data_IF_802890395286
#
_entry.id   IF_802890395286
#
_cell.length_a   1.000
_cell.length_b   1.000
_cell.length_c   1.000
_cell.angle_alpha   90.00
_cell.angle_beta   90.00
_cell.angle_gamma   90.00
#
_symmetry.space_group_name_H-M   'P 1'
#
loop_
_entity.id
_entity.type
_entity.pdbx_description
1 polymer ?
#
# COMPACT_ATOMS: atom_id res chain seq x y z
N UNK A 1 19.33 38.53 -26.25
CA UNK A 1 19.56 37.98 -26.76
C UNK A 1 20.71 36.78 -26.37
N UNK A 2 20.44 35.97 -25.45
CA UNK A 2 21.32 34.66 -25.28
C UNK A 2 21.20 33.45 -25.83
N UNK A 3 23.17 33.30 -26.08
CA UNK A 3 23.45 32.63 -26.90
C UNK A 3 23.23 30.74 -26.35
N UNK A 4 22.55 29.82 -26.41
CA UNK A 4 22.41 28.91 -26.41
C UNK A 4 23.89 28.40 -26.55
N UNK A 5 24.67 28.14 -25.42
CA UNK A 5 25.82 27.49 -25.70
C UNK A 5 25.74 26.07 -25.73
N UNK A 6 26.04 25.81 -26.89
CA UNK A 6 25.93 23.96 -27.00
C UNK A 6 26.51 23.49 -26.15
N UNK A 7 26.90 21.96 -25.17
CA UNK A 7 27.37 21.57 -24.59
C UNK A 7 28.49 20.79 -25.72
N UNK A 8 29.62 21.33 -25.43
CA UNK A 8 30.93 20.33 -26.61
C UNK A 8 31.08 19.12 -26.58
N UNK A 9 30.43 18.64 -26.53
CA UNK A 9 30.87 16.47 -26.34
C UNK A 9 31.43 16.43 -27.39
N UNK A 10 32.66 16.00 -26.82
CA UNK A 10 34.18 14.89 -27.28
C UNK A 10 33.42 13.95 -28.11
N UNK A 11 33.24 14.48 -29.36
CA UNK A 11 33.01 13.22 -30.60
C UNK A 11 33.82 12.21 -30.53
N UNK A 12 35.03 12.32 -29.90
CA UNK A 12 36.00 10.90 -29.69
C UNK A 12 35.52 9.81 -29.70
N UNK A 13 34.60 9.23 -28.70
CA UNK A 13 34.08 8.28 -28.46
C UNK A 13 32.16 7.94 -28.66
N UNK A 14 31.57 9.02 -29.35
CA UNK A 14 30.28 8.98 -30.23
C UNK A 14 30.56 9.12 -31.03
N UNK A 15 30.86 8.25 -32.36
CA UNK A 15 30.65 7.75 -33.82
C UNK A 15 28.56 8.01 -33.69
N UNK A 16 28.13 8.84 -35.03
CA UNK A 16 27.08 8.96 -35.65
C UNK A 16 26.87 7.41 -35.62
N UNK A 17 25.98 6.71 -35.56
CA UNK A 17 25.41 5.76 -35.35
C UNK A 17 23.91 6.05 -36.87
N UNK A 18 24.45 5.74 -37.91
CA UNK A 18 23.49 5.44 -39.10
C UNK A 18 22.15 4.17 -39.02
N UNK A 19 21.81 3.61 -37.47
CA UNK A 19 20.88 2.59 -37.23
C UNK A 19 20.54 2.88 -36.12
N UNK A 20 20.71 4.41 -35.80
CA UNK A 20 19.62 4.51 -34.55
C UNK A 20 19.25 5.89 -35.03
N UNK A 21 18.02 5.95 -35.71
CA UNK A 21 17.06 7.01 -36.11
C UNK A 21 16.21 7.23 -35.05
N UNK A 22 15.92 8.66 -35.00
CA UNK A 22 14.54 8.80 -33.92
C UNK A 22 13.46 8.18 -34.26
N UNK A 23 12.94 7.84 -35.64
CA UNK A 23 11.99 6.83 -35.86
C UNK A 23 11.59 5.62 -35.21
N UNK A 24 12.95 4.96 -34.09
CA UNK A 24 12.65 3.38 -33.82
C UNK A 24 12.90 4.29 -32.14
N UNK A 25 11.63 3.36 -31.84
CA UNK A 25 10.89 2.90 -30.74
C UNK A 25 11.67 2.22 -30.11
N UNK A 26 12.95 2.18 -29.57
CA UNK A 26 14.09 1.63 -28.87
C UNK A 26 13.26 0.78 -27.45
N UNK A 27 12.16 1.41 -26.99
CA UNK A 27 11.04 0.52 -25.83
C UNK A 27 10.10 -0.03 -26.22
N UNK A 28 9.91 -0.30 -27.11
CA UNK A 28 8.99 -0.90 -27.77
C UNK A 28 9.16 -2.68 -27.37
N UNK A 29 8.34 -3.44 -26.87
CA UNK A 29 8.18 -4.37 -26.05
C UNK A 29 8.42 -5.85 -27.55
N UNK A 30 8.97 -6.55 -28.12
CA UNK A 30 8.49 -7.33 -28.44
C UNK A 30 7.78 -8.94 -28.26
N UNK A 31 6.89 -9.01 -28.70
CA UNK A 31 6.05 -10.50 -28.07
C UNK A 31 7.60 -11.94 -27.88
N UNK A 32 7.46 -12.59 -26.65
CA UNK A 32 7.94 -13.72 -26.92
C UNK A 32 7.26 -14.52 -27.67
N UNK A 33 7.69 -15.45 -28.77
CA UNK A 33 6.99 -16.52 -29.06
C UNK A 33 7.99 -17.62 -29.21
N UNK A 34 7.13 -18.60 -28.86
CA UNK A 34 8.15 -20.02 -28.82
C UNK A 34 8.75 -20.53 -29.68
N UNK A 35 9.20 -20.29 -30.76
CA UNK A 35 9.76 -20.31 -31.31
C UNK A 35 11.11 -19.13 -31.78
N UNK A 36 11.48 -18.21 -30.25
CA UNK A 36 12.65 -17.70 -30.22
C UNK A 36 13.31 -18.63 -28.98
N UNK A 37 12.87 -20.12 -28.90
CA UNK A 37 13.38 -20.59 -27.82
C UNK A 37 14.21 -21.89 -28.70
N UNK A 38 15.64 -21.99 -28.18
CA UNK A 38 16.05 -23.08 -29.39
C UNK A 38 16.06 -25.04 -28.30
N UNK A 39 16.04 -24.22 -27.15
CA UNK A 39 16.32 -25.52 -25.95
C UNK A 39 15.15 -25.38 -24.96
N UNK A 40 14.37 -26.41 -24.60
CA UNK A 40 13.74 -26.80 -23.24
C UNK A 40 14.61 -25.93 -22.12
N UNK A 41 13.99 -25.62 -20.90
CA UNK A 41 14.45 -25.12 -19.54
C UNK A 41 15.52 -26.59 -18.84
N UNK A 42 16.29 -26.34 -18.57
CA UNK A 42 17.08 -27.62 -17.44
C UNK A 42 17.20 -27.85 -16.36
N UNK A 43 16.67 -26.63 -15.65
CA UNK A 43 15.96 -26.34 -13.74
C UNK A 43 14.39 -25.68 -14.20
N UNK A 44 13.36 -26.38 -13.23
CA UNK A 44 12.50 -26.01 -12.51
C UNK A 44 12.59 -24.83 -11.30
N UNK A 45 11.76 -23.91 -12.03
CA UNK A 45 11.22 -22.50 -11.08
C UNK A 45 9.89 -22.65 -10.50
N UNK A 46 9.71 -22.89 -9.12
CA UNK A 46 8.57 -23.10 -8.54
C UNK A 46 8.42 -22.26 -7.45
N UNK A 47 7.58 -21.05 -7.46
CA UNK A 47 6.91 -20.29 -6.39
C UNK A 47 5.26 -20.85 -5.54
N UNK A 48 5.52 -20.67 -4.55
CA UNK A 48 4.67 -21.08 -3.53
C UNK A 48 4.05 -19.67 -2.61
N UNK A 49 2.54 -19.44 -2.61
CA UNK A 49 1.83 -18.51 -2.03
C UNK A 49 1.19 -19.08 -1.25
N UNK A 50 0.93 -18.84 -0.03
CA UNK A 50 -0.46 -18.86 0.91
C UNK A 50 -1.36 -18.44 0.70
N UNK A 51 -2.87 -18.31 0.99
CA UNK A 51 -4.04 -17.88 0.63
C UNK A 51 -5.15 -18.64 2.32
N UNK A 52 -5.16 -17.38 2.45
CA UNK A 52 -6.47 -16.93 3.86
C UNK A 52 -7.60 -17.97 3.63
N UNK A 53 -8.16 -19.01 4.88
CA UNK A 53 -9.23 -19.98 4.50
C UNK A 53 -10.20 -19.74 4.11
N UNK A 54 -10.96 -18.42 4.02
CA UNK A 54 -12.11 -17.97 3.50
C UNK A 54 -11.84 -17.67 1.68
N UNK A 55 -10.81 -17.84 1.52
CA UNK A 55 -10.56 -17.59 -0.60
C UNK A 55 -10.94 -18.98 -0.70
N UNK A 56 -10.99 -19.88 0.00
CA UNK A 56 -11.05 -21.65 -0.59
C UNK A 56 -12.26 -21.45 -1.98
N UNK A 57 -13.16 -21.18 -0.99
CA UNK A 57 -14.42 -21.68 -1.52
C UNK A 57 -14.67 -20.79 -3.71
N UNK A 58 -14.26 -19.53 -3.22
CA UNK A 58 -13.62 -18.76 -4.40
C UNK A 58 -12.55 -19.43 -5.77
N UNK A 59 -11.38 -19.84 -4.91
CA UNK A 59 -10.37 -20.11 -5.28
C UNK A 59 -10.21 -21.75 -6.21
N UNK A 60 -11.26 -22.90 -5.22
CA UNK A 60 -12.11 -24.14 -5.76
C UNK A 60 -12.96 -24.35 -7.01
N UNK A 61 -13.81 -23.04 -7.37
CA UNK A 61 -14.37 -22.48 -8.14
C UNK A 61 -13.38 -22.26 -9.40
N UNK A 62 -12.81 -20.91 -9.12
CA UNK A 62 -12.03 -20.53 -10.31
C UNK A 62 -10.72 -21.10 -11.29
N UNK A 63 -10.08 -22.37 -10.30
CA UNK A 63 -9.07 -22.80 -10.47
C UNK A 63 -8.82 -23.67 -11.39
N UNK A 64 -9.76 -24.26 -12.32
CA UNK A 64 -10.08 -24.76 -13.67
C UNK A 64 -9.71 -23.47 -15.00
N UNK A 65 -10.07 -22.44 -14.70
CA UNK A 65 -9.85 -20.81 -15.14
C UNK A 65 -8.27 -20.93 -15.52
N UNK A 66 -7.46 -20.77 -14.31
CA UNK A 66 -6.33 -20.49 -13.85
C UNK A 66 -5.79 -21.67 -14.76
N UNK A 67 -5.46 -22.69 -14.60
CA UNK A 67 -4.92 -23.63 -15.20
C UNK A 67 -4.85 -23.67 -16.64
N UNK A 68 -6.22 -23.41 -17.16
CA UNK A 68 -6.26 -23.10 -18.31
C UNK A 68 -5.72 -21.74 -19.30
N UNK A 69 -5.00 -20.74 -18.15
CA UNK A 69 -4.83 -19.19 -18.44
C UNK A 69 -3.23 -19.55 -18.68
N UNK A 70 -2.79 -20.79 -17.25
CA UNK A 70 -1.36 -20.73 -17.15
C UNK A 70 -0.94 -22.03 -18.51
N UNK A 71 -1.29 -22.66 -18.79
CA UNK A 71 -1.44 -23.75 -19.61
C UNK A 71 -0.91 -22.94 -21.07
N UNK A 72 -1.38 -21.86 -21.55
CA UNK A 72 -0.83 -21.50 -22.58
C UNK A 72 0.55 -20.67 -22.56
N UNK A 73 0.88 -20.59 -21.59
CA UNK A 73 2.76 -20.26 -20.90
C UNK A 73 3.43 -21.50 -20.38
N UNK A 74 3.14 -22.46 -21.00
CA UNK A 74 3.49 -23.91 -20.32
C UNK A 74 3.52 -23.90 -18.98
N UNK A 75 2.85 -23.20 -18.19
CA UNK A 75 3.39 -23.15 -16.73
C UNK A 75 2.34 -24.36 -16.09
N UNK A 76 2.65 -24.77 -14.90
CA UNK A 76 1.92 -25.80 -13.68
C UNK A 76 1.95 -24.92 -12.90
N UNK A 77 0.41 -25.54 -12.47
CA UNK A 77 -0.10 -24.58 -11.34
C UNK A 77 -0.83 -26.04 -10.39
N UNK A 78 -1.11 -25.59 -9.20
CA UNK A 78 -1.18 -27.18 -7.91
C UNK A 78 -2.16 -25.83 -6.92
N UNK A 79 -3.54 -26.14 -6.61
CA UNK A 79 -3.87 -25.85 -5.58
C UNK A 79 -4.06 -26.42 -4.59
N UNK A 80 -3.52 -26.48 -3.12
CA UNK A 80 -3.21 -27.04 -1.84
C UNK A 80 -4.60 -26.52 -1.08
N UNK A 81 -5.38 -27.17 -0.86
CA UNK A 81 -6.92 -26.95 0.25
C UNK A 81 -6.68 -27.21 1.69
N UNK A 82 -5.18 -28.26 2.24
CA UNK A 82 -4.80 -28.76 3.25
C UNK A 82 -4.08 -27.73 4.12
N UNK A 83 -3.18 -27.42 3.07
CA UNK A 83 -1.78 -26.76 3.15
C UNK A 83 -2.41 -25.07 3.09
N UNK A 84 -3.63 -24.63 2.35
CA UNK A 84 -4.03 -23.35 1.71
C UNK A 84 -3.26 -22.61 0.95
N UNK A 85 -2.61 -23.76 -0.05
CA UNK A 85 -1.29 -23.06 -0.94
C UNK A 85 -1.81 -22.80 -2.41
N UNK A 86 -1.01 -22.04 -3.23
CA UNK A 86 -0.99 -21.85 -4.68
C UNK A 86 0.23 -22.02 -4.88
N UNK A 87 0.42 -23.43 -5.67
CA UNK A 87 2.23 -23.14 -6.48
C UNK A 87 2.06 -23.22 -7.51
N UNK A 88 2.79 -22.48 -8.40
CA UNK A 88 3.50 -22.85 -9.50
C UNK A 88 4.73 -22.48 -10.10
N UNK A 89 5.06 -23.98 -11.31
CA UNK A 89 6.00 -24.02 -11.79
C UNK A 89 6.33 -23.61 -12.88
N UNK A 90 7.49 -24.03 -13.39
CA UNK A 90 7.81 -24.10 -14.65
C UNK A 90 7.93 -25.44 -15.53
N UNK A 91 7.60 -25.75 -16.72
CA UNK A 91 7.80 -27.14 -16.93
C UNK A 91 8.83 -27.13 -18.33
N UNK A 92 8.68 -28.06 -19.20
CA UNK A 92 9.48 -28.51 -20.28
C UNK A 92 8.80 -28.13 -21.45
N UNK A 93 7.72 -27.24 -21.19
CA UNK A 93 6.93 -26.65 -22.48
C UNK A 93 6.82 -25.53 -22.28
N UNK A 94 7.10 -24.77 -20.90
CA UNK A 94 7.30 -23.38 -20.66
C UNK A 94 8.52 -22.83 -21.81
N UNK A 95 8.13 -21.69 -22.28
CA UNK A 95 8.95 -20.83 -23.71
C UNK A 95 9.23 -19.56 -22.77
N UNK A 96 8.76 -19.02 -22.01
CA UNK A 96 9.27 -17.45 -21.63
C UNK A 96 9.69 -17.71 -20.51
N UNK A 97 10.76 -17.00 -20.35
CA UNK A 97 11.43 -17.77 -18.72
C UNK A 97 11.21 -16.54 -17.71
N UNK A 98 10.37 -15.02 -17.94
CA UNK A 98 10.04 -14.12 -17.51
C UNK A 98 8.55 -14.13 -17.16
N UNK A 99 7.83 -15.22 -17.73
CA UNK A 99 6.18 -15.55 -17.49
C UNK A 99 6.05 -16.33 -16.48
N UNK A 100 7.16 -16.93 -15.58
CA UNK A 100 6.83 -17.44 -14.15
C UNK A 100 6.95 -16.72 -12.92
N UNK A 101 7.65 -15.52 -13.39
CA UNK A 101 7.68 -14.33 -12.58
C UNK A 101 6.33 -13.88 -12.29
N UNK A 102 5.61 -13.42 -13.33
CA UNK A 102 4.01 -13.26 -14.11
C UNK A 102 3.06 -13.86 -13.34
N UNK A 103 3.33 -15.36 -13.34
CA UNK A 103 2.49 -16.25 -12.47
C UNK A 103 2.59 -16.46 -11.47
N UNK A 104 3.62 -15.99 -10.57
CA UNK A 104 3.83 -16.09 -8.92
C UNK A 104 3.28 -14.47 -8.95
N UNK A 105 2.76 -13.74 -9.55
CA UNK A 105 2.16 -12.46 -9.05
C UNK A 105 0.99 -12.43 -9.52
N UNK A 106 0.43 -13.23 -10.19
CA UNK A 106 -1.33 -13.89 -10.52
C UNK A 106 -1.52 -14.47 -9.04
N UNK A 107 -0.73 -15.48 -8.51
CA UNK A 107 -1.54 -16.48 -7.11
C UNK A 107 -1.07 -15.63 -6.44
N UNK A 108 -0.67 -14.43 -6.19
CA UNK A 108 -0.14 -13.37 -5.22
C UNK A 108 -1.36 -12.89 -4.88
N UNK A 109 -2.16 -11.94 -6.43
CA UNK A 109 -3.35 -11.05 -6.81
C UNK A 109 -4.47 -11.93 -5.85
N UNK A 110 -4.69 -13.11 -6.67
CA UNK A 110 -5.39 -14.18 -6.09
C UNK A 110 -5.82 -14.36 -4.35
N UNK A 111 -4.69 -14.31 -4.02
CA UNK A 111 -4.85 -14.57 -2.42
C UNK A 111 -5.01 -13.59 -1.53
N UNK A 112 -4.70 -11.83 -2.47
CA UNK A 112 -5.42 -11.14 -2.06
C UNK A 112 -6.70 -10.25 -2.30
N UNK A 113 -7.52 -11.12 -2.78
CA UNK A 113 -9.03 -11.37 -2.86
C UNK A 113 -9.13 -10.59 -4.36
N UNK A 114 -8.29 -10.24 -5.17
CA UNK A 114 -8.54 -9.54 -6.83
C UNK A 114 -9.73 -10.70 -6.98
N UNK A 115 -10.10 -10.40 -7.94
CA UNK A 115 -11.32 -11.40 -9.03
C UNK A 115 -9.91 -12.29 -10.24
N UNK A 116 -10.36 -13.26 -10.44
CA UNK A 116 -10.15 -13.89 -11.71
C UNK A 116 -9.57 -13.44 -13.35
N UNK A 117 -10.82 -12.70 -13.24
CA UNK A 117 -11.11 -11.65 -14.70
C UNK A 117 -10.18 -10.74 -14.75
N UNK A 118 -9.67 -10.19 -13.72
CA UNK A 118 -8.99 -9.25 -13.34
C UNK A 118 -7.47 -9.26 -13.16
N UNK A 119 -7.45 -10.26 -12.25
CA UNK A 119 -5.63 -10.55 -11.91
C UNK A 119 -5.24 -10.98 -13.13
N UNK A 120 -5.79 -12.07 -14.10
CA UNK A 120 -4.91 -13.03 -15.67
C UNK A 120 -4.69 -12.25 -16.21
N UNK A 121 -4.63 -10.50 -16.21
CA UNK A 121 -4.31 -9.21 -16.76
C UNK A 121 -2.83 -9.24 -16.80
N UNK A 122 -2.03 -9.67 -15.27
CA UNK A 122 -1.01 -9.50 -14.99
C UNK A 122 -0.12 -10.43 -16.06
N UNK A 123 -0.52 -11.52 -16.56
CA UNK A 123 0.52 -12.01 -17.91
C UNK A 123 0.62 -11.82 -18.71
N UNK A 124 -0.22 -10.39 -19.25
CA UNK A 124 0.05 -9.29 -20.00
C UNK A 124 1.33 -8.47 -20.20
N UNK A 125 2.08 -8.01 -21.41
CA UNK A 125 3.13 -7.01 -21.22
C UNK A 125 2.56 -6.10 -20.58
N UNK A 126 3.36 -4.83 -20.11
CA UNK A 126 3.42 -3.26 -19.82
C UNK A 126 2.11 -3.73 -18.55
N UNK A 127 1.54 -4.36 -18.30
CA UNK A 127 0.73 -4.63 -16.37
C UNK A 127 1.71 -5.37 -16.04
N UNK A 128 1.90 -4.80 -14.91
CA UNK A 128 2.75 -5.17 -13.47
C UNK A 128 1.74 -4.71 -12.33
N UNK A 129 1.91 -5.79 -11.35
CA UNK A 129 1.71 -5.50 -9.85
C UNK A 129 1.96 -5.06 -8.96
N UNK A 130 1.48 -4.71 -7.96
CA UNK A 130 1.97 -4.10 -6.73
C UNK A 130 1.21 -4.30 -5.37
N UNK A 131 1.97 -4.77 -4.33
CA UNK A 131 0.90 -5.40 -3.14
C UNK A 131 1.67 -4.71 -1.83
N UNK A 132 1.27 -2.84 -1.51
CA UNK A 132 1.24 -2.14 -1.14
C UNK A 132 1.11 -2.43 0.92
N UNK A 133 1.77 -2.82 1.56
CA UNK A 133 1.77 -3.29 3.10
C UNK A 133 1.44 -1.67 3.74
N UNK A 134 0.49 -1.56 4.15
CA UNK A 134 -0.68 -0.45 5.26
C UNK A 134 -0.56 -0.67 6.61
N UNK A 135 -0.55 -1.24 6.83
CA UNK A 135 -0.76 -2.18 8.51
C UNK A 135 0.08 -1.26 9.78
N UNK A 136 1.60 -1.30 8.85
CA UNK A 136 2.43 -0.75 9.99
C UNK A 136 2.64 0.62 10.45
N UNK A 137 1.88 1.12 9.57
CA UNK A 137 2.26 2.96 9.08
C UNK A 137 1.23 3.31 10.43
N UNK A 138 0.74 3.11 11.10
CA UNK A 138 -0.32 3.74 12.31
C UNK A 138 -0.74 2.55 13.17
N UNK A 139 -0.13 3.50 14.66
CA UNK A 139 0.30 2.62 15.55
C UNK A 139 -1.48 2.04 16.37
N UNK A 140 -2.49 3.33 16.13
CA UNK A 140 -3.91 3.07 16.26
C UNK A 140 -5.09 2.43 15.77
N UNK A 141 -5.34 1.10 15.83
CA UNK A 141 -6.41 0.62 15.24
C UNK A 141 -7.48 1.87 14.56
N UNK A 142 -8.45 2.25 15.45
CA UNK A 142 -8.87 3.03 15.16
C UNK A 142 -8.55 3.98 13.60
N UNK A 143 -7.41 4.45 13.93
CA UNK A 143 -7.28 5.61 13.58
C UNK A 143 -6.35 4.82 12.02
N UNK A 144 -6.29 3.68 11.80
CA UNK A 144 -6.08 2.62 10.69
C UNK A 144 -7.06 2.61 9.32
N UNK A 145 -8.39 2.30 10.37
CA UNK A 145 -9.16 1.42 9.83
C UNK A 145 -9.93 3.09 9.46
N UNK A 146 -10.36 4.25 9.93
CA UNK A 146 -10.78 5.54 9.46
C UNK A 146 -9.48 6.06 7.98
N UNK A 147 -8.22 5.69 8.08
CA UNK A 147 -7.45 6.23 6.93
C UNK A 147 -7.52 4.67 6.08
N UNK A 148 -8.01 3.71 5.87
CA UNK A 148 -7.92 2.84 5.20
C UNK A 148 -9.53 3.08 4.28
N UNK A 149 -10.64 3.46 5.37
CA UNK A 149 -11.68 3.60 4.68
C UNK A 149 -11.78 5.70 3.99
N UNK A 150 -11.01 6.04 4.21
CA UNK A 150 -11.01 7.11 3.52
C UNK A 150 -9.76 7.05 1.92
N UNK A 151 -9.42 6.07 2.15
CA UNK A 151 -8.69 5.73 0.70
C UNK A 151 -9.99 5.10 -0.49
N UNK A 152 -10.64 4.43 0.40
CA UNK A 152 -12.03 3.77 -0.58
C UNK A 152 -12.61 5.13 -0.97
N UNK A 153 -12.82 5.95 0.17
CA UNK A 153 -14.42 7.24 0.06
C UNK A 153 -15.42 6.93 0.05
N UNK A 154 -16.30 7.93 0.10
CA UNK A 154 -17.84 7.49 -0.05
C UNK A 154 -18.21 7.01 -1.26
N UNK A 155 -19.27 5.67 -0.79
CA UNK A 155 -19.17 5.01 -1.98
C UNK A 155 -18.10 4.33 -2.71
N UNK A 156 -16.98 4.48 -2.45
CA UNK A 156 -15.98 3.81 -3.59
C UNK A 156 -15.75 5.10 -4.36
N UNK A 157 -15.73 6.39 -4.61
CA UNK A 157 -15.72 7.35 -5.45
C UNK A 157 -14.61 7.57 -5.21
N UNK A 158 -13.63 7.55 -4.09
CA UNK A 158 -11.59 8.06 -4.07
C UNK A 158 -11.28 7.04 -4.72
N UNK A 159 -11.70 5.96 -4.51
CA UNK A 159 -11.13 4.60 -5.27
C UNK A 159 -11.43 5.02 -6.76
N UNK A 160 -12.06 4.84 -6.99
CA UNK A 160 -12.47 4.98 -8.32
C UNK A 160 -11.76 6.35 -9.45
N UNK A 161 -11.92 7.27 -8.75
CA UNK A 161 -11.36 8.35 -8.90
C UNK A 161 -9.36 7.95 -9.21
N UNK A 162 -9.11 7.71 -8.12
CA UNK A 162 -7.57 6.64 -8.28
C UNK A 162 -7.10 5.76 -9.51
N UNK A 163 -8.36 5.21 -9.78
CA UNK A 163 -8.42 4.06 -10.66
C UNK A 163 -8.41 4.82 -12.22
N UNK A 164 -9.22 5.47 -12.58
CA UNK A 164 -9.15 6.20 -13.88
C UNK A 164 -8.36 7.44 -13.85
N UNK A 165 -7.64 7.72 -13.14
CA UNK A 165 -6.68 8.64 -13.21
C UNK A 165 -4.98 8.10 -13.41
N UNK A 166 -4.88 7.23 -12.37
CA UNK A 166 -3.66 5.83 -13.23
C UNK A 166 -3.48 4.88 -14.16
N UNK A 167 -4.70 4.57 -14.76
CA UNK A 167 -5.44 3.46 -15.46
C UNK A 167 -5.14 1.95 -14.64
N UNK A 168 -5.01 2.31 -13.80
CA UNK A 168 -4.70 0.99 -12.59
C UNK A 168 -5.81 0.41 -11.87
N UNK A 169 -5.75 -0.61 -11.71
CA UNK A 169 -7.32 -1.53 -10.43
C UNK A 169 -6.65 -1.61 -9.12
N UNK A 170 -7.56 -1.18 -8.16
CA UNK A 170 -6.96 -1.27 -6.95
C UNK A 170 -7.72 -2.08 -6.09
N UNK A 171 -7.72 -2.90 -5.46
CA UNK A 171 -8.33 -3.28 -4.30
C UNK A 171 -7.70 -3.03 -3.01
N UNK A 172 -8.48 -2.81 -2.10
CA UNK A 172 -8.39 -2.50 -0.54
C UNK A 172 -8.45 -3.48 0.22
N UNK A 173 -7.73 -4.64 0.79
CA UNK A 173 -8.20 -5.22 1.94
C UNK A 173 -7.17 -5.46 2.88
N UNK A 174 -7.75 -5.57 3.62
CA UNK A 174 -7.16 -5.67 5.42
C UNK A 174 -6.13 -5.42 5.78
N UNK A 175 -5.17 -5.78 5.97
CA UNK A 175 -3.30 -4.86 5.61
C UNK A 175 -2.89 -3.78 4.31
N UNK A 176 -3.26 -4.62 3.75
CA UNK A 176 -2.16 -4.17 2.33
C UNK A 176 -3.15 -3.71 0.95
N UNK A 177 -3.02 -3.52 0.07
CA UNK A 177 -3.37 -2.71 -0.94
C UNK A 177 -3.27 -3.34 -1.96
N UNK A 178 -3.75 -4.08 -2.94
CA UNK A 178 -3.17 -4.75 -4.71
C UNK A 178 -3.31 -3.83 -5.61
N UNK A 179 -2.66 -3.36 -6.08
CA UNK A 179 -2.93 -2.49 -7.55
C UNK A 179 -2.24 -3.38 -8.56
N UNK A 180 -2.58 -2.82 -9.94
CA UNK A 180 -2.34 -3.69 -11.20
C UNK A 180 -2.61 -2.60 -12.27
N UNK A 181 -1.57 -2.31 -13.09
CA UNK A 181 -1.34 -1.45 -14.12
C UNK A 181 -0.07 -0.94 -14.61
N UNK A 182 -0.22 -0.05 -15.64
CA UNK A 182 1.26 0.58 -15.97
C UNK A 182 2.27 0.69 -14.97
N UNK A 183 3.67 1.02 -14.97
CA UNK A 183 4.68 1.34 -14.01
C UNK A 183 4.42 2.48 -13.53
N UNK A 184 4.32 3.72 -14.69
CA UNK A 184 3.90 5.18 -14.03
C UNK A 184 2.87 4.93 -13.41
N UNK A 185 1.30 4.68 -13.79
CA UNK A 185 0.27 4.65 -12.48
C UNK A 185 0.94 3.64 -11.00
N UNK A 186 1.30 2.65 -11.21
CA UNK A 186 1.50 2.07 -9.84
C UNK A 186 2.53 2.93 -8.99
N UNK A 187 3.57 3.74 -9.57
CA UNK A 187 4.31 5.06 -8.73
C UNK A 187 3.50 5.66 -8.04
N UNK A 188 2.74 6.09 -8.97
CA UNK A 188 1.29 7.38 -8.23
C UNK A 188 0.64 6.62 -7.59
N UNK A 189 0.25 5.13 -7.17
CA UNK A 189 -0.62 5.11 -6.44
C UNK A 189 -0.13 4.65 -5.41
N UNK A 190 1.10 3.91 -5.26
CA UNK A 190 2.00 3.82 -4.14
C UNK A 190 2.57 5.12 -3.45
N UNK A 191 2.65 6.27 -3.97
CA UNK A 191 2.63 7.56 -3.29
C UNK A 191 1.55 7.75 -2.94
N UNK A 192 0.48 7.77 -3.39
CA UNK A 192 -0.61 8.36 -2.96
C UNK A 192 -1.72 7.50 -1.31
N UNK A 193 -1.52 5.61 -1.79
CA UNK A 193 -1.47 5.13 -0.28
C UNK A 193 -1.10 5.37 1.05
N UNK A 194 0.23 5.48 0.63
CA UNK A 194 1.56 5.83 1.38
C UNK A 194 1.52 6.94 2.10
N UNK A 195 0.81 8.22 1.51
CA UNK A 195 0.77 9.86 1.59
C UNK A 195 -0.31 9.59 2.67
N UNK A 196 -1.95 8.65 2.05
CA UNK A 196 -3.08 8.35 3.11
C UNK A 196 -2.87 7.89 4.28
N UNK A 197 -1.97 7.12 4.41
CA UNK A 197 -1.83 6.48 5.63
C UNK A 197 -0.58 7.38 6.81
N UNK A 198 -0.11 8.71 6.22
CA UNK A 198 0.44 9.33 6.74
C UNK A 198 -0.15 10.61 6.77
N UNK A 199 -1.48 10.54 6.85
CA UNK A 199 -2.64 11.58 7.51
C UNK A 199 -2.38 13.09 5.95
N UNK A 200 -2.11 12.72 5.16
CA UNK A 200 -2.68 13.24 3.67
C UNK A 200 -3.66 13.11 3.56
N UNK A 201 -4.18 13.99 2.89
CA UNK A 201 -5.96 13.34 2.18
C UNK A 201 -5.90 13.10 0.75
N UNK A 202 -6.14 12.07 0.15
CA UNK A 202 -5.65 11.35 -1.12
C UNK A 202 -6.25 12.35 -1.92
N UNK A 203 -7.57 13.64 -1.95
CA UNK A 203 -8.07 14.16 -2.78
C UNK A 203 -7.10 15.23 -3.03
N UNK A 204 -6.02 15.55 -2.51
CA UNK A 204 -5.04 16.64 -2.79
C UNK A 204 -4.29 15.99 -3.86
N UNK A 205 -3.80 14.45 -3.95
CA UNK A 205 -3.13 13.77 -5.22
C UNK A 205 -3.97 13.63 -6.18
N UNK A 206 -4.93 13.52 -6.20
CA UNK A 206 -6.14 13.44 -7.03
C UNK A 206 -6.29 14.97 -7.98
N UNK A 207 -6.36 15.54 -7.23
CA UNK A 207 -6.27 17.24 -7.73
C UNK A 207 -4.76 17.36 -8.70
N UNK A 208 -4.04 17.23 -7.70
CA UNK A 208 -2.73 16.99 -8.40
C UNK A 208 -2.37 16.28 -9.64
N UNK A 209 -2.88 15.25 -9.18
CA UNK A 209 -3.18 13.89 -11.17
C UNK A 209 -3.93 14.75 -12.30
N UNK A 210 -4.80 15.14 -11.40
CA UNK A 210 -5.94 15.65 -12.65
C UNK A 210 -5.21 17.18 -13.19
N UNK A 211 -4.19 18.12 -12.68
CA UNK A 211 -3.78 18.87 -13.12
C UNK A 211 -2.91 18.82 -14.12
N UNK A 212 -1.49 17.80 -13.61
CA UNK A 212 -0.86 16.76 -13.96
C UNK A 212 -1.31 16.38 -15.73
N UNK A 213 -2.47 15.67 -15.77
CA UNK A 213 -2.71 15.55 -16.97
C UNK A 213 -3.63 15.91 -17.71
N UNK A 214 -3.59 17.21 -17.03
CA UNK A 214 -4.07 18.66 -18.29
C UNK A 214 -2.67 19.14 -18.90
N UNK A 215 -1.89 19.59 -17.57
CA UNK A 215 -0.52 19.82 -18.41
C UNK A 215 0.62 19.38 -19.14
N UNK A 216 -0.08 17.82 -19.35
CA UNK A 216 0.82 16.99 -20.21
C UNK A 216 0.29 16.77 -21.67
N UNK A 217 -0.89 17.52 -21.57
CA UNK A 217 -1.70 17.60 -22.97
C UNK A 217 -0.99 18.99 -24.02
N UNK A 218 -0.16 20.10 -23.24
CA UNK A 218 0.41 21.52 -23.43
C UNK A 218 1.83 20.90 -24.28
N UNK A 219 2.11 20.81 -25.37
CA UNK A 219 3.58 20.63 -26.02
C UNK A 219 4.30 21.82 -25.85
N UNK A 220 4.26 22.61 -24.89
CA UNK A 220 4.77 23.88 -24.61
C UNK A 220 5.52 23.98 -24.06
N UNK A 221 5.26 23.08 -22.46
CA UNK A 221 5.16 22.97 -21.12
C UNK A 221 6.04 21.75 -20.78
N UNK A 222 5.98 20.58 -21.90
CA UNK A 222 6.78 19.63 -21.74
C UNK A 222 8.09 18.96 -21.21
N UNK A 223 8.71 20.45 -21.59
CA UNK A 223 10.36 20.70 -21.28
C UNK A 223 10.24 21.40 -19.71
N UNK A 224 9.21 22.03 -19.20
CA UNK A 224 9.32 22.66 -17.86
C UNK A 224 8.94 22.07 -16.58
N UNK A 225 9.69 22.55 -15.78
CA UNK A 225 9.14 22.51 -14.55
C UNK A 225 7.38 23.13 -13.64
N UNK A 226 6.61 21.56 -13.60
CA UNK A 226 5.19 22.32 -13.42
C UNK A 226 4.85 22.52 -11.85
N UNK A 227 5.98 22.78 -10.90
CA UNK A 227 6.02 23.11 -9.35
C UNK A 227 5.46 24.46 -9.13
N UNK A 228 5.34 24.74 -10.13
CA UNK A 228 4.21 26.58 -10.13
C UNK A 228 2.67 25.82 -10.10
N UNK A 229 2.78 25.11 -10.78
CA UNK A 229 1.05 24.77 -10.69
C UNK A 229 0.69 23.96 -10.03
N UNK A 230 1.11 23.30 -9.69
CA UNK A 230 0.79 21.90 -8.35
C UNK A 230 0.47 22.68 -7.34
N UNK A 231 -0.51 22.26 -5.94
CA UNK A 231 -1.31 22.89 -5.40
C UNK A 231 -0.45 22.34 -4.06
N UNK A 232 0.39 23.49 -3.60
CA UNK A 232 1.30 23.04 -2.25
C UNK A 232 0.56 23.34 -0.78
N UNK A 233 0.42 22.01 -0.61
CA UNK A 233 -0.34 22.08 0.69
C UNK A 233 0.70 22.45 2.21
N UNK A 234 0.12 23.72 2.29
CA UNK A 234 0.47 24.16 3.83
C UNK A 234 0.18 24.23 4.94
N UNK A 235 0.94 23.19 5.27
CA UNK A 235 0.84 22.55 6.73
C UNK A 235 0.49 23.47 8.10
N UNK A 236 -1.00 23.81 8.13
CA UNK A 236 -0.84 24.87 9.14
C UNK A 236 -0.93 24.07 10.23
N UNK A 237 0.47 24.26 11.08
CA UNK A 237 0.66 24.32 12.05
C UNK A 237 -0.19 25.13 13.26
N UNK A 238 -1.46 24.95 13.40
CA UNK A 238 -1.99 26.21 14.44
C UNK A 238 -1.15 26.49 15.17
N UNK A 239 -0.62 27.28 15.88
CA UNK A 239 0.16 26.91 17.38
C UNK A 239 -1.27 26.72 18.51
N UNK A 240 -0.32 25.69 18.96
CA UNK A 240 -1.24 25.24 20.26
C UNK A 240 -1.40 26.46 20.83
N UNK A 241 -2.38 25.88 21.95
CA UNK A 241 -2.62 26.85 23.38
C UNK A 241 -1.52 27.16 23.88
N UNK A 242 -0.26 27.56 24.60
CA UNK A 242 0.52 28.08 24.92
C UNK A 242 0.32 27.47 26.44
N UNK A 243 1.09 26.71 26.64
CA UNK A 243 1.17 25.97 27.55
C UNK A 243 1.47 26.06 28.87
N UNK A 244 0.16 26.29 29.55
CA UNK A 244 0.22 26.75 30.86
C UNK A 244 1.98 26.02 31.62
N UNK A 245 2.26 26.64 32.14
CA UNK A 245 3.73 26.16 32.81
C UNK A 245 3.24 24.68 33.57
N UNK A 246 3.89 23.50 32.90
CA UNK A 246 3.89 22.26 33.27
C UNK A 246 4.15 22.52 34.92
N UNK A 247 3.21 22.61 35.64
CA UNK A 247 3.62 21.73 37.51
C UNK A 247 4.47 20.45 37.30
N UNK A 248 5.20 20.76 37.97
CA UNK A 248 6.56 19.62 38.27
C UNK A 248 5.51 17.95 38.29
N UNK A 249 5.32 17.22 37.27
CA UNK A 249 5.03 16.02 36.85
C UNK A 249 5.90 15.18 38.65
N UNK A 250 4.76 15.06 39.02
CA UNK A 250 4.82 13.75 40.51
C UNK A 250 6.26 12.61 39.75
N UNK A 251 6.98 12.86 40.68
CA UNK A 251 7.93 11.49 40.86
C UNK A 251 6.84 10.29 40.35
N UNK A 252 7.49 8.84 40.12
CA UNK A 252 6.68 8.04 39.72
C UNK A 252 6.87 7.44 40.85
N UNK A 253 5.98 6.70 41.73
CA UNK A 253 6.10 5.89 42.90
C UNK A 253 5.36 4.84 42.78
N UNK A 254 5.94 3.61 42.70
CA UNK A 254 5.21 1.95 42.76
C UNK A 254 4.32 1.65 42.95
N UNK A 255 4.36 2.32 44.79
CA UNK A 255 3.82 2.49 45.90
C UNK A 255 2.65 3.06 45.75
N UNK A 256 1.28 2.91 45.90
CA UNK A 256 -0.26 3.51 45.74
C UNK A 256 0.13 4.91 47.41
N UNK A 257 -0.37 6.06 46.74
CA UNK A 257 -0.31 6.79 48.73
C UNK A 257 -1.37 6.04 49.17
N UNK A 258 -1.53 6.16 50.71
CA UNK A 258 -2.11 5.71 51.28
C UNK A 258 -3.88 5.62 51.12
N UNK A 259 -4.75 5.00 51.32
CA UNK A 259 -6.14 5.63 51.13
C UNK A 259 -6.60 6.74 52.07
N UNK A 260 -7.39 7.56 52.23
CA UNK A 260 -8.09 8.42 53.00
C UNK A 260 -9.08 7.94 54.43
N UNK A 261 -8.30 8.13 55.07
CA UNK A 261 -8.91 6.99 56.17
C UNK A 261 -10.41 7.64 56.73
N UNK A 262 -11.58 7.07 56.46
CA UNK A 262 -12.87 7.28 56.96
C UNK A 262 -13.15 8.07 58.37
N UNK A 263 -13.82 8.44 58.57
CA UNK A 263 -14.07 9.69 59.63
C UNK A 263 -14.44 8.69 61.03
N UNK A 264 -14.89 7.58 60.69
CA UNK A 264 -15.07 6.39 61.79
C UNK A 264 -13.43 5.71 62.20
N UNK A 265 -12.54 5.73 61.22
CA UNK A 265 -11.33 4.56 61.08
C UNK A 265 -10.06 6.81 61.92
N UNK A 266 -10.92 7.50 61.82
CA UNK A 266 -9.97 8.88 62.43
C UNK A 266 -10.55 8.74 63.82
N UNK A 267 -11.91 8.67 63.75
CA UNK A 267 -12.35 8.63 65.54
C UNK A 267 -11.59 6.95 66.35
N UNK A 268 -11.53 6.18 65.98
CA UNK A 268 -11.23 4.89 66.54
C UNK A 268 -9.72 5.35 66.52
N UNK A 269 -8.71 6.13 65.87
CA UNK A 269 -7.17 6.32 66.13
C UNK A 269 -7.21 7.46 67.31
N UNK A 270 -7.97 8.56 67.06
CA UNK A 270 -7.72 9.56 67.98
C UNK A 270 -8.86 8.84 69.65
N UNK A 271 -9.39 7.48 69.65
CA UNK A 271 -9.72 7.21 71.31
C UNK A 271 -11.71 7.88 71.14
N UNK A 272 -11.38 9.38 70.46
CA UNK A 272 -12.80 9.39 70.32
C UNK A 272 -13.88 8.88 70.41
N UNK A 273 -14.15 7.99 69.51
CA UNK A 273 -15.03 6.97 68.97
C UNK A 273 -15.61 6.41 70.04
N UNK A 274 -14.95 6.23 71.20
CA UNK A 274 -15.28 5.54 72.63
C UNK A 274 -15.83 6.60 73.80
N UNK A 275 -14.96 7.36 73.74
CA UNK A 275 -15.52 8.42 74.54
C UNK A 275 -16.61 9.37 73.79
N UNK A 276 -17.29 9.93 73.13
CA UNK A 276 -18.74 10.00 72.33
C UNK A 276 -19.61 9.08 72.96
N UNK A 277 -19.27 7.69 72.39
CA UNK A 277 -19.80 6.47 72.76
C UNK A 277 -20.41 6.21 74.44
N UNK A 278 -19.59 6.53 75.09
CA UNK A 278 -19.65 6.29 76.85
C UNK A 278 -20.47 8.10 76.91
N UNK A 279 -19.46 8.86 76.84
CA UNK A 279 -20.24 10.22 76.85
C UNK A 279 -21.56 10.32 76.47
N UNK A 280 -22.31 10.07 75.50
CA UNK A 280 -23.53 10.06 75.30
C UNK A 280 -24.48 8.84 75.82
N UNK A 281 -24.13 7.87 76.18
CA UNK A 281 -24.61 7.03 77.15
C UNK A 281 -24.72 7.53 78.54
N UNK A 282 -23.62 8.66 79.45
CA UNK A 282 -23.95 8.91 80.43
C UNK A 282 -24.67 10.52 80.47
N UNK A 283 -25.05 11.05 79.40
CA UNK A 283 -25.69 11.95 79.03
C UNK A 283 -27.27 11.76 78.75
N UNK A 284 -27.08 10.14 78.32
CA UNK A 284 -28.79 9.48 77.98
C UNK A 284 -29.51 8.84 79.43
N UNK A 285 -28.51 8.83 80.54
CA UNK A 285 -28.88 8.59 82.30
C UNK A 285 -29.34 9.44 82.63
#
# INVERSE_FOLDING_TARGET
>A
MAEETQPKNNKRFRKDKPWDTDDIDHWKIEEFKPEHLEQPFTEESSFATLFPKYREAYLKETWPLVTAALEKYGISCVLDLVEGSMTVKTTRKSYDPYSILKARDLIKLLARSVPFPQAVKVMEDGIACDIIKIGNITRNKERFVKRRQRLIGPNGSTLKAIELLTKCYMMVQGNTVSAMGPYKGLKDLRRIVLDCMKNIHPIYHIKELMIKRELAKDPKLATESWDRFLPHFKKRNVKSKKKVIEKPKKEYTPFPPVQTKSKIDLQLESGEYFLNKQKDKKEKK
#
